data_IF_555933385611
#
_entry.id   IF_555933385611
#
_cell.length_a   1.000
_cell.length_b   1.000
_cell.length_c   1.000
_cell.angle_alpha   90.00
_cell.angle_beta   90.00
_cell.angle_gamma   90.00
#
_symmetry.space_group_name_H-M   'P 1'
#
loop_
_entity.id
_entity.type
_entity.pdbx_description
1 polymer ?
#
# COMPACT_ATOMS: atom_id res chain seq x y z
N UNK A 1 -5.12 -7.64 11.33
CA UNK A 1 -6.28 -6.69 10.48
C UNK A 1 -7.75 -7.92 10.93
N UNK A 2 -7.28 -9.30 10.75
CA UNK A 2 -8.49 -9.97 10.66
C UNK A 2 -9.34 -9.96 12.47
N UNK A 3 -8.25 -9.65 13.29
CA UNK A 3 -8.84 -9.68 14.74
C UNK A 3 -9.62 -8.14 14.40
N UNK A 4 -8.85 -7.20 14.16
CA UNK A 4 -9.37 -6.09 13.91
C UNK A 4 -10.58 -5.60 13.53
N UNK A 5 -10.84 -5.97 12.46
CA UNK A 5 -12.11 -6.20 11.45
C UNK A 5 -13.12 -7.25 11.88
N UNK A 6 -12.94 -8.26 12.71
CA UNK A 6 -13.91 -8.94 13.37
C UNK A 6 -14.92 -8.40 14.44
N UNK A 7 -13.52 -7.29 15.00
CA UNK A 7 -14.13 -6.44 16.44
C UNK A 7 -15.22 -5.42 15.60
N UNK A 8 -14.59 -4.19 14.48
CA UNK A 8 -15.04 -3.41 14.36
C UNK A 8 -16.05 -3.89 12.93
N UNK A 9 -17.16 -3.55 12.90
CA UNK A 9 -18.59 -4.16 12.29
C UNK A 9 -18.46 -3.72 10.68
N UNK A 10 -17.05 -2.74 10.26
CA UNK A 10 -17.10 -2.51 9.42
C UNK A 10 -15.08 -2.55 8.75
N UNK A 11 -14.76 -2.83 7.38
CA UNK A 11 -13.52 -2.67 7.44
C UNK A 11 -12.56 -1.40 7.96
N UNK A 12 -11.48 -1.75 8.66
CA UNK A 12 -10.82 -0.47 8.66
C UNK A 12 -10.53 -0.28 7.57
N UNK A 13 -10.56 1.87 7.52
CA UNK A 13 -10.05 2.07 6.38
C UNK A 13 -8.84 3.08 6.69
N UNK A 14 -8.08 3.61 5.66
CA UNK A 14 -7.15 4.75 5.75
C UNK A 14 -7.69 5.67 4.67
N UNK A 15 -8.54 6.58 4.76
CA UNK A 15 -8.86 7.69 3.92
C UNK A 15 -7.63 8.71 3.68
N UNK A 16 -7.55 9.06 2.65
CA UNK A 16 -6.21 9.81 2.23
C UNK A 16 -6.48 10.67 1.27
N UNK A 17 -5.14 11.58 0.83
CA UNK A 17 -4.97 12.13 0.00
C UNK A 17 -3.30 11.30 -1.00
N UNK A 18 -4.14 11.65 -2.49
CA UNK A 18 -2.87 10.77 -2.91
C UNK A 18 -2.04 12.18 -3.65
N UNK A 19 -0.40 11.86 -2.92
CA UNK A 19 0.08 13.30 -2.94
C UNK A 19 1.37 12.85 -3.90
N UNK A 20 2.57 13.35 -4.27
CA UNK A 20 3.99 13.17 -5.22
C UNK A 20 4.93 12.38 -4.24
N UNK A 21 5.27 11.28 -4.46
CA UNK A 21 6.23 10.65 -3.83
C UNK A 21 7.94 11.10 -4.47
N UNK A 22 8.67 10.26 -3.96
CA UNK A 22 10.01 10.20 -4.62
C UNK A 22 10.38 9.58 -5.63
N UNK A 23 9.46 8.74 -6.61
CA UNK A 23 9.22 7.64 -7.52
C UNK A 23 10.20 6.81 -7.64
N UNK A 24 10.61 6.15 -6.45
CA UNK A 24 11.53 5.04 -6.67
C UNK A 24 10.65 3.96 -6.87
N UNK A 25 9.84 3.61 -6.54
CA UNK A 25 8.89 2.39 -6.87
C UNK A 25 8.87 2.42 -8.67
N UNK A 26 8.85 3.33 -9.35
CA UNK A 26 8.89 3.64 -10.63
C UNK A 26 10.19 3.02 -11.48
N UNK A 27 10.88 3.25 -10.65
CA UNK A 27 12.58 3.10 -11.20
C UNK A 27 12.67 1.55 -10.77
N UNK A 28 12.15 0.99 -9.96
CA UNK A 28 12.21 -0.41 -9.17
C UNK A 28 11.18 -1.71 -10.45
N UNK A 29 10.21 -0.64 -10.90
CA UNK A 29 9.20 -1.28 -11.57
C UNK A 29 7.89 -2.22 -11.24
N UNK A 30 7.50 -1.07 -10.13
CA UNK A 30 6.71 -1.57 -9.19
C UNK A 30 6.13 0.12 -9.08
N UNK A 31 5.46 0.75 -9.65
CA UNK A 31 4.99 1.80 -9.52
C UNK A 31 3.95 1.97 -8.36
N UNK A 32 4.25 2.97 -7.19
CA UNK A 32 3.31 3.24 -6.20
C UNK A 32 2.47 5.11 -6.77
N UNK A 33 1.05 4.63 -5.67
CA UNK A 33 0.98 6.17 -5.60
C UNK A 33 1.27 6.17 -4.08
N UNK A 34 1.29 7.26 -3.34
CA UNK A 34 2.09 7.83 -2.19
C UNK A 34 0.88 8.51 -1.56
N UNK A 35 0.39 8.34 -0.68
CA UNK A 35 -0.92 8.57 0.02
C UNK A 35 -0.64 8.89 1.84
N UNK A 36 -1.41 10.73 1.79
CA UNK A 36 -0.94 11.50 3.23
C UNK A 36 -2.53 10.89 3.89
N UNK A 37 -2.51 10.06 4.72
CA UNK A 37 -3.45 9.65 5.80
C UNK A 37 -4.45 10.78 6.21
N UNK A 38 -5.14 11.12 6.49
CA UNK A 38 -5.88 11.90 7.01
C UNK A 38 -5.74 12.05 8.84
N UNK A 39 -5.74 13.17 9.50
CA UNK A 39 -5.41 13.19 10.69
C UNK A 39 -5.84 12.98 11.37
N UNK A 40 -5.44 12.49 12.46
CA UNK A 40 -7.12 11.64 13.60
C UNK A 40 -6.91 9.85 13.44
N UNK A 41 -6.86 9.51 12.15
CA UNK A 41 -6.34 8.30 12.04
C UNK A 41 -5.35 7.14 12.92
N UNK A 42 -5.74 5.93 13.11
CA UNK A 42 -4.53 5.46 14.02
C UNK A 42 -3.83 4.56 12.90
N UNK A 43 -2.92 4.68 12.49
CA UNK A 43 -1.86 4.17 11.76
C UNK A 43 -1.66 2.24 12.17
N UNK A 44 -2.23 1.60 11.52
CA UNK A 44 -1.69 -0.28 11.48
C UNK A 44 -0.14 0.00 11.88
N UNK A 45 0.06 -1.34 12.85
CA UNK A 45 1.54 -1.44 12.46
C UNK A 45 2.19 -0.89 10.83
N UNK A 46 3.65 -0.52 11.46
CA UNK A 46 4.28 -0.38 10.26
C UNK A 46 5.03 -1.74 9.08
N UNK A 47 5.21 -1.60 7.77
CA UNK A 47 5.46 -3.11 7.34
C UNK A 47 4.77 -3.00 5.94
N UNK A 48 4.88 -4.10 5.28
CA UNK A 48 3.91 -4.63 4.01
C UNK A 48 2.74 -5.02 4.17
N UNK A 49 1.88 -4.80 3.86
CA UNK A 49 0.28 -5.72 3.73
C UNK A 49 -0.26 -5.80 2.10
N UNK A 50 -1.30 -6.76 2.07
CA UNK A 50 -2.36 -7.05 0.73
C UNK A 50 -3.37 -5.90 1.19
N UNK A 51 -3.53 -4.83 0.43
CA UNK A 51 -4.40 -4.12 0.45
C UNK A 51 -5.20 -3.72 -0.56
N UNK A 52 -6.82 -3.21 -0.55
CA UNK A 52 -7.25 -3.15 -1.53
C UNK A 52 -7.51 -1.09 -1.16
N UNK A 53 -7.76 -0.65 -2.31
CA UNK A 53 -7.89 1.13 -2.51
C UNK A 53 -8.79 1.16 -3.76
N UNK A 54 -9.81 2.28 -2.95
CA UNK A 54 -10.92 2.90 -3.64
C UNK A 54 -10.36 4.56 -4.25
N UNK A 55 -11.20 4.78 -5.38
CA UNK A 55 -10.08 6.03 -6.09
C UNK A 55 -11.64 6.51 -6.84
N UNK A 56 -12.59 7.46 -6.43
CA UNK A 56 -13.49 7.64 -7.30
C UNK A 56 -14.58 6.31 -7.41
N UNK A 57 -15.13 5.99 -8.50
CA UNK A 57 -15.64 4.47 -8.71
C UNK A 57 -15.07 3.46 -9.04
N UNK A 58 -13.60 3.58 -9.26
CA UNK A 58 -12.59 2.47 -9.17
C UNK A 58 -11.88 1.56 -8.05
N UNK A 59 -12.07 0.50 -7.43
CA UNK A 59 -11.35 -0.33 -6.77
C UNK A 59 -9.95 -1.49 -7.11
N UNK A 60 -9.33 -1.26 -6.56
CA UNK A 60 -7.86 -1.87 -6.80
C UNK A 60 -7.30 -2.56 -5.96
N UNK A 61 -6.85 -3.78 -6.19
CA UNK A 61 -5.93 -4.60 -5.42
C UNK A 61 -4.53 -3.69 -5.40
N UNK A 62 -3.66 -4.13 -4.61
CA UNK A 62 -2.20 -3.70 -3.94
C UNK A 62 -1.48 -4.29 -3.29
N UNK A 63 0.11 -4.06 -3.54
CA UNK A 63 1.26 -3.87 -2.30
C UNK A 63 0.93 -2.86 -1.43
N UNK A 64 0.55 -2.95 -0.09
CA UNK A 64 0.75 -1.53 0.37
C UNK A 64 1.66 -1.35 1.61
N UNK A 65 2.33 -0.61 1.72
CA UNK A 65 3.38 -0.47 3.05
C UNK A 65 3.45 0.86 3.36
N UNK A 66 3.54 0.45 4.81
CA UNK A 66 3.24 1.52 5.74
C UNK A 66 4.80 2.11 5.95
N UNK A 67 5.07 3.65 6.30
CA UNK A 67 6.29 3.23 7.05
C UNK A 67 6.65 3.85 8.20
N UNK A 68 7.71 3.33 9.08
CA UNK A 68 7.64 3.61 9.91
C UNK A 68 7.92 4.95 10.32
N UNK A 69 8.71 5.77 9.69
CA UNK A 69 8.73 7.15 10.21
C UNK A 69 8.36 7.95 8.83
N UNK A 70 7.35 8.42 8.61
CA UNK A 70 6.42 9.45 7.31
C UNK A 70 7.38 10.56 7.28
N UNK A 71 8.08 10.47 6.48
CA UNK A 71 8.51 12.27 5.98
C UNK A 71 7.84 13.03 5.03
N UNK A 72 7.05 12.13 3.43
CA UNK A 72 6.54 12.84 2.67
C UNK A 72 4.85 11.91 2.43
N UNK A 73 4.84 11.17 2.93
CA UNK A 73 3.52 10.35 3.21
C UNK A 73 3.68 9.50 3.98
N UNK A 74 2.34 8.78 4.47
CA UNK A 74 2.30 8.02 5.62
C UNK A 74 2.76 6.44 4.85
N UNK A 75 1.63 6.40 3.77
CA UNK A 75 1.96 5.19 3.00
C UNK A 75 2.34 4.61 1.59
N UNK A 76 2.36 3.58 0.88
CA UNK A 76 2.52 3.52 -0.39
C UNK A 76 2.12 2.62 -0.78
N UNK A 77 1.03 2.25 -2.19
CA UNK A 77 0.34 1.34 -2.92
C UNK A 77 0.69 1.80 -3.78
N UNK A 78 1.52 0.16 -4.72
CA UNK A 78 1.74 -0.54 -5.77
C UNK A 78 0.21 -0.92 -6.38
N UNK A 79 -0.72 -0.08 -6.85
CA UNK A 79 -2.08 -0.70 -7.54
C UNK A 79 -2.05 -1.71 -8.66
N UNK A 80 -2.42 -3.18 -8.37
CA UNK A 80 -2.39 -3.89 -9.70
C UNK A 80 -3.37 -3.21 -10.73
N UNK A 81 -3.35 -3.29 -12.03
CA UNK A 81 -4.01 -3.30 -13.29
C UNK A 81 -4.19 -1.77 -13.34
N UNK A 82 -2.89 -0.81 -13.04
CA UNK A 82 -2.91 0.49 -12.83
C UNK A 82 -1.98 0.87 -13.21
N UNK A 83 -2.15 1.63 -15.14
CA UNK A 83 -1.18 2.41 -15.44
C UNK A 83 -1.34 3.90 -15.79
N UNK A 84 -0.45 4.78 -14.94
CA UNK A 84 -0.50 6.22 -15.15
C UNK A 84 -0.14 6.74 -13.96
N UNK A 85 -0.50 8.12 -13.74
CA UNK A 85 -0.19 9.07 -12.49
C UNK A 85 -1.52 9.86 -11.86
N UNK A 86 -1.65 9.88 -10.98
CA UNK A 86 -2.48 10.31 -10.83
C UNK A 86 -2.12 11.42 -8.76
N UNK A 87 -2.71 12.50 -8.81
CA UNK A 87 -2.12 13.21 -8.36
C UNK A 87 -3.50 14.18 -7.42
N UNK A 88 -3.66 14.81 -6.12
CA UNK A 88 -4.47 15.24 -5.15
C UNK A 88 -6.12 14.78 -5.53
N UNK A 89 -6.36 13.50 -5.70
CA UNK A 89 -7.60 12.59 -5.41
C UNK A 89 -7.60 12.55 -4.29
N UNK A 90 -8.69 11.87 -3.86
CA UNK A 90 -8.89 11.25 -2.42
C UNK A 90 -9.25 9.75 -2.79
N UNK A 91 -8.17 8.71 -2.05
CA UNK A 91 -8.23 7.59 -1.65
C UNK A 91 -8.92 7.03 -0.72
N UNK A 92 -9.22 5.77 -0.88
CA UNK A 92 -9.63 5.24 0.50
C UNK A 92 -8.91 3.17 0.59
N UNK A 93 -7.81 3.93 1.45
CA UNK A 93 -7.29 2.20 1.31
C UNK A 93 -7.70 1.67 2.78
N UNK A 94 -8.09 0.07 2.31
CA UNK A 94 -8.34 -0.68 3.29
C UNK A 94 -6.98 -1.79 3.86
N UNK A 95 -6.32 -1.99 4.47
CA UNK A 95 -5.19 -2.98 5.18
C UNK A 95 -5.94 -3.98 5.06
N UNK A 96 -5.50 -5.15 4.39
CA UNK A 96 -6.34 -6.30 4.22
C UNK A 96 -5.76 -7.66 5.16
N UNK A 97 -4.32 -8.16 4.70
CA UNK A 97 -3.64 -8.86 5.05
C UNK A 97 -2.15 -8.01 5.79
N UNK A 98 -1.73 -8.35 7.21
CA UNK A 98 0.14 -7.52 6.96
C UNK A 98 0.87 -9.00 6.66
N UNK A 99 1.77 -8.79 5.77
CA UNK A 99 2.46 -9.70 4.91
C UNK A 99 3.90 -9.71 5.62
N UNK A 100 4.50 -8.96 6.16
CA UNK A 100 5.65 -8.41 6.81
C UNK A 100 5.68 -7.27 7.39
N UNK A 101 6.81 -7.37 7.99
CA UNK A 101 7.75 -6.09 8.74
C UNK A 101 9.11 -5.82 7.59
N UNK A 102 8.87 -4.19 7.72
CA UNK A 102 9.83 -3.29 7.15
C UNK A 102 11.31 -4.08 7.22
N UNK A 103 11.86 -4.09 5.99
CA UNK A 103 13.05 -4.48 5.53
C UNK A 103 14.28 -3.36 4.88
N UNK A 104 15.82 -3.58 5.89
CA UNK A 104 16.14 -2.98 5.13
C UNK A 104 17.43 -3.43 4.01
N UNK A 105 17.51 -2.78 3.36
CA UNK A 105 18.27 -3.57 2.14
C UNK A 105 19.51 -2.94 1.79
N UNK A 106 20.56 -3.54 0.94
CA UNK A 106 21.79 -3.26 1.07
C UNK A 106 22.21 -2.39 -0.41
N UNK A 107 21.33 -2.96 -1.03
CA UNK A 107 21.43 -3.03 -2.78
C UNK A 107 19.75 -3.02 -3.22
N UNK A 108 19.86 -2.33 -4.40
CA UNK A 108 18.66 -1.94 -4.94
C UNK A 108 17.88 -3.48 -5.67
N UNK A 109 18.69 -4.63 -6.12
CA UNK A 109 18.57 -5.89 -6.60
C UNK A 109 17.79 -6.72 -5.45
N UNK A 110 18.08 -6.80 -4.35
CA UNK A 110 17.73 -7.33 -3.34
C UNK A 110 16.19 -6.98 -3.09
N UNK A 111 16.09 -5.14 -2.91
CA UNK A 111 14.89 -4.95 -2.40
C UNK A 111 14.02 -5.56 -4.00
N UNK A 112 14.13 -5.50 -5.11
CA UNK A 112 13.50 -5.72 -6.29
C UNK A 112 12.87 -6.82 -5.96
N UNK A 113 13.90 -8.05 -6.21
CA UNK A 113 13.77 -9.58 -5.31
C UNK A 113 12.75 -9.89 -4.55
N UNK A 114 12.62 -8.98 -3.59
CA UNK A 114 11.68 -8.92 -2.38
C UNK A 114 10.51 -8.55 -2.46
N UNK A 115 10.27 -6.98 -3.52
CA UNK A 115 9.02 -6.57 -4.24
C UNK A 115 8.42 -8.08 -4.41
N UNK A 116 8.94 -8.47 -5.83
CA UNK A 116 8.25 -9.51 -6.70
C UNK A 116 7.96 -11.13 -5.80
N UNK A 117 8.84 -11.07 -4.75
CA UNK A 117 8.11 -12.03 -3.63
C UNK A 117 7.01 -11.66 -3.32
N UNK A 118 6.67 -10.41 -3.01
CA UNK A 118 5.69 -9.71 -2.36
C UNK A 118 4.39 -9.70 -2.90
N UNK A 119 4.63 -8.71 -4.57
CA UNK A 119 3.51 -8.92 -5.24
C UNK A 119 2.99 -10.64 -5.39
N UNK A 120 3.46 -11.25 -5.63
CA UNK A 120 3.45 -12.96 -5.88
C UNK A 120 2.66 -13.26 -4.43
N UNK A 121 2.85 -13.05 -3.32
CA UNK A 121 2.04 -13.73 -2.22
C UNK A 121 1.06 -13.35 -2.47
N UNK A 122 0.64 -11.55 -2.14
CA UNK A 122 -0.32 -10.77 -2.87
C UNK A 122 -1.19 -11.30 -3.86
N UNK A 123 -0.94 -11.20 -4.83
CA UNK A 123 -1.47 -11.74 -5.92
C UNK A 123 -2.24 -13.07 -5.73
N UNK A 124 -1.56 -13.97 -4.82
CA UNK A 124 -2.14 -15.15 -4.43
C UNK A 124 -3.30 -15.08 -3.16
N UNK A 125 -2.79 -14.06 -2.52
CA UNK A 125 -4.24 -13.84 -1.63
C UNK A 125 -5.76 -13.27 -2.26
N UNK A 126 -5.30 -12.37 -3.01
CA UNK A 126 -6.13 -11.83 -4.16
C UNK A 126 -6.94 -12.83 -5.04
N UNK A 127 -6.69 -13.83 -5.16
CA UNK A 127 -6.96 -14.95 -6.11
C UNK A 127 -6.83 -14.20 -7.61
N UNK A 128 -5.72 -13.65 -7.67
CA UNK A 128 -5.44 -13.28 -9.04
C UNK A 128 -4.21 -12.94 -9.87
N UNK A 129 -3.53 -12.66 -11.36
CA UNK A 129 -2.34 -13.43 -12.27
C UNK A 129 -1.42 -12.02 -11.50
#
# INVERSE_FOLDING_TARGET
MEKANRMLNEPFTLPGTIVKGKGLGRDLGFPTINIRVDEGKLMPKPGVYAASCEIGENSYNGMMYIHPQPENCDLEVNLFDFEGTIYDKRAVVVPRKFTRESIKFDNYEDLKKRLALDEEEIKRYFEIE
#
